data_IF_007399811223
#
_entry.id   IF_007399811223
#
_cell.length_a   1.000
_cell.length_b   1.000
_cell.length_c   1.000
_cell.angle_alpha   90.00
_cell.angle_beta   90.00
_cell.angle_gamma   90.00
#
_symmetry.space_group_name_H-M   'P 1'
#
loop_
_entity.id
_entity.type
_entity.pdbx_description
1 polymer ?
#
# COMPACT_ATOMS: atom_id res chain seq x y z
N UNK A 1 -21.93 -8.36 -23.66
CA UNK A 1 -21.96 -7.43 -22.51
C UNK A 1 -22.64 -6.19 -23.14
N UNK A 2 -23.60 -5.47 -22.37
CA UNK A 2 -23.83 -3.59 -22.67
C UNK A 2 -22.85 -2.63 -22.50
N UNK A 3 -22.17 -2.88 -21.61
CA UNK A 3 -20.79 -2.12 -21.59
C UNK A 3 -20.17 -1.93 -23.36
N UNK A 4 -20.12 -2.67 -24.27
CA UNK A 4 -19.39 -2.08 -25.21
C UNK A 4 -19.99 -1.32 -26.04
N UNK A 5 -21.79 -0.83 -25.77
CA UNK A 5 -22.80 -0.21 -26.60
C UNK A 5 -22.46 0.77 -25.79
N UNK A 6 -22.85 1.01 -24.17
CA UNK A 6 -22.85 2.20 -23.37
C UNK A 6 -21.29 2.49 -22.66
N UNK A 7 -20.48 2.70 -22.96
CA UNK A 7 -19.57 2.66 -22.17
C UNK A 7 -19.33 4.00 -21.26
N UNK A 8 -20.74 5.46 -21.38
CA UNK A 8 -20.49 6.32 -21.02
C UNK A 8 -21.26 6.28 -19.62
N UNK A 9 -21.55 5.21 -19.49
CA UNK A 9 -23.06 4.97 -18.23
C UNK A 9 -22.06 3.98 -17.18
N UNK A 10 -20.52 3.91 -17.45
CA UNK A 10 -19.53 3.04 -16.87
C UNK A 10 -19.19 3.86 -15.65
N UNK A 11 -19.84 4.11 -14.33
CA UNK A 11 -19.58 4.86 -13.14
C UNK A 11 -17.61 3.95 -12.40
N UNK A 12 -17.17 4.45 -11.64
CA UNK A 12 -15.82 3.94 -11.29
C UNK A 12 -16.10 2.69 -10.23
N UNK A 13 -17.43 2.73 -9.80
CA UNK A 13 -17.70 1.82 -8.78
C UNK A 13 -17.71 -0.25 -9.02
N UNK A 14 -17.52 -0.19 -10.46
CA UNK A 14 -17.50 -1.82 -10.72
C UNK A 14 -16.25 -1.70 -10.79
N UNK A 15 -15.27 -0.96 -11.03
CA UNK A 15 -13.74 -1.48 -10.91
C UNK A 15 -13.21 -1.40 -9.38
N UNK A 16 -13.63 -0.50 -8.53
CA UNK A 16 -13.21 -0.18 -7.19
C UNK A 16 -13.39 -1.48 -6.85
N UNK A 17 -14.78 -1.92 -6.67
CA UNK A 17 -15.57 -3.47 -6.16
C UNK A 17 -14.90 -5.00 -7.26
N UNK A 18 -13.67 -4.71 -8.37
CA UNK A 18 -13.15 -5.77 -9.07
C UNK A 18 -11.86 -5.74 -8.39
N UNK A 19 -11.41 -4.60 -7.96
CA UNK A 19 -10.12 -4.15 -7.18
C UNK A 19 -10.29 -4.58 -5.30
N UNK A 20 -11.31 -4.55 -5.15
CA UNK A 20 -11.61 -5.28 -3.06
C UNK A 20 -11.88 -6.43 -3.73
N UNK A 21 -12.14 -7.05 -4.61
CA UNK A 21 -12.07 -8.77 -4.88
C UNK A 21 -10.92 -9.37 -5.46
N UNK A 22 -10.36 -8.36 -5.68
CA UNK A 22 -8.98 -8.92 -6.66
C UNK A 22 -9.09 -9.65 -7.83
N UNK A 23 -10.00 -9.61 -8.84
CA UNK A 23 -10.56 -9.98 -9.77
C UNK A 23 -9.59 -8.96 -11.07
N UNK A 24 -8.38 -9.58 -10.96
CA UNK A 24 -7.98 -9.07 -11.97
C UNK A 24 -8.21 -9.22 -13.58
N UNK A 25 -8.94 -10.19 -14.09
CA UNK A 25 -9.55 -10.19 -15.15
C UNK A 25 -11.11 -9.11 -15.72
N UNK A 26 -11.68 -8.85 -14.37
CA UNK A 26 -12.77 -7.90 -14.66
C UNK A 26 -11.90 -6.81 -14.43
N UNK A 27 -11.01 -6.61 -13.94
CA UNK A 27 -10.22 -4.93 -13.79
C UNK A 27 -10.05 -4.52 -15.10
N UNK A 28 -9.16 -5.41 -15.71
CA UNK A 28 -9.03 -5.58 -17.23
C UNK A 28 -9.77 -5.42 -18.61
N UNK A 29 -10.99 -5.95 -17.92
CA UNK A 29 -11.52 -5.15 -18.55
C UNK A 29 -12.75 -4.10 -18.01
N UNK A 30 -12.79 -3.95 -17.20
CA UNK A 30 -13.19 -2.84 -17.33
C UNK A 30 -12.39 -1.31 -17.06
N UNK A 31 -11.06 -1.16 -17.05
CA UNK A 31 -10.00 -0.03 -17.77
C UNK A 31 -10.33 -0.22 -19.22
N UNK A 32 -10.20 -1.13 -19.97
CA UNK A 32 -10.23 -1.14 -21.18
C UNK A 32 -11.27 -0.85 -22.03
N UNK A 33 -12.23 -0.42 -21.83
CA UNK A 33 -14.08 -0.71 -21.89
C UNK A 33 -14.36 1.18 -21.71
N UNK A 34 -13.47 2.19 -20.68
CA UNK A 34 -13.89 3.56 -20.76
C UNK A 34 -12.80 3.93 -19.47
N UNK A 35 -12.43 5.18 -20.01
CA UNK A 35 -11.49 6.10 -19.20
C UNK A 35 -12.26 6.61 -18.32
N UNK A 36 -13.29 6.85 -18.13
CA UNK A 36 -14.28 7.33 -17.05
C UNK A 36 -14.86 6.23 -15.87
N UNK A 37 -14.16 5.11 -16.10
CA UNK A 37 -14.19 4.33 -14.56
C UNK A 37 -12.42 4.44 -14.19
N UNK A 38 -11.46 5.21 -14.87
CA UNK A 38 -10.13 5.28 -14.13
C UNK A 38 -10.24 5.85 -12.41
N UNK A 39 -10.20 5.63 -11.46
CA UNK A 39 -10.09 5.90 -10.15
C UNK A 39 -8.88 5.68 -9.33
N UNK A 40 -8.03 6.42 -8.71
CA UNK A 40 -7.16 5.87 -7.95
C UNK A 40 -7.86 5.07 -6.58
N UNK A 41 -9.13 4.73 -6.34
CA UNK A 41 -9.66 3.60 -5.55
C UNK A 41 -8.95 2.21 -5.81
N UNK A 42 -9.08 2.16 -6.77
CA UNK A 42 -9.02 0.72 -7.59
C UNK A 42 -7.76 0.37 -7.01
N UNK A 43 -6.18 0.84 -7.15
CA UNK A 43 -5.11 0.71 -6.88
C UNK A 43 -5.33 0.58 -4.88
N UNK A 44 -5.43 2.09 -4.81
CA UNK A 44 -5.52 1.29 -3.26
C UNK A 44 -6.44 0.29 -2.07
N UNK A 45 -7.74 0.35 -2.64
CA UNK A 45 -8.13 -1.06 -2.28
C UNK A 45 -7.40 -2.36 -2.57
N UNK A 46 -7.17 -2.57 -3.68
CA UNK A 46 -5.97 -3.22 -4.68
C UNK A 46 -4.62 -3.84 -3.19
N UNK A 47 -4.45 -2.69 -3.06
CA UNK A 47 -3.50 -2.73 -2.26
C UNK A 47 -3.65 -2.86 -0.54
N UNK A 48 -4.67 -2.35 -0.47
CA UNK A 48 -5.10 -2.56 0.74
C UNK A 48 -5.40 -3.71 1.24
N UNK A 49 -5.97 -4.74 0.50
CA UNK A 49 -6.80 -5.92 0.67
C UNK A 49 -5.15 -7.07 -0.09
N UNK A 50 -3.99 -6.76 -0.17
CA UNK A 50 -2.98 -7.10 -0.78
C UNK A 50 -2.82 -8.01 -1.95
N UNK A 51 -3.70 -7.50 -2.93
CA UNK A 51 -3.83 -8.20 -4.51
C UNK A 51 -2.50 -7.60 -5.07
N UNK A 52 -0.92 -7.86 -5.17
CA UNK A 52 -0.14 -7.76 -5.94
C UNK A 52 -0.32 -7.81 -7.11
N UNK A 53 -0.90 -8.53 -7.73
CA UNK A 53 -1.25 -8.30 -9.25
C UNK A 53 -1.83 -7.35 -9.63
N UNK A 54 -2.95 -7.10 -9.24
CA UNK A 54 -3.91 -5.84 -9.64
C UNK A 54 -3.23 -4.87 -9.49
N UNK A 55 -2.10 -4.68 -8.48
CA UNK A 55 -1.74 -3.21 -7.69
C UNK A 55 -0.55 -3.51 -9.18
N UNK A 56 0.27 -4.19 -9.59
CA UNK A 56 1.03 -4.23 -10.71
C UNK A 56 0.22 -3.50 -11.70
N UNK A 57 -0.23 -4.55 -11.92
CA UNK A 57 -1.48 -4.60 -13.52
C UNK A 57 -1.90 -2.91 -13.56
N UNK A 58 -2.02 -2.30 -12.20
CA UNK A 58 -2.62 -1.01 -12.11
C UNK A 58 -1.81 0.04 -12.17
N UNK A 59 -0.21 -0.33 -11.73
CA UNK A 59 1.02 0.53 -12.46
C UNK A 59 1.29 0.68 -13.01
N UNK A 60 1.60 -0.39 -14.60
CA UNK A 60 1.62 -0.56 -15.47
C UNK A 60 0.97 0.32 -16.61
N UNK A 61 -0.49 0.40 -16.34
CA UNK A 61 -1.27 1.26 -16.98
C UNK A 61 -0.58 2.73 -17.41
N UNK A 62 -0.25 2.83 -18.09
CA UNK A 62 0.33 4.33 -18.76
C UNK A 62 -0.21 6.06 -18.77
N UNK A 63 -0.55 6.84 -18.12
CA UNK A 63 -1.43 8.00 -18.10
C UNK A 63 -2.36 7.41 -16.91
N UNK A 64 -2.27 6.22 -15.94
CA UNK A 64 -3.11 5.69 -15.31
C UNK A 64 -3.81 6.79 -13.74
N UNK A 65 -4.83 6.66 -13.17
CA UNK A 65 -5.42 7.39 -12.33
C UNK A 65 -4.01 7.23 -10.79
N UNK A 66 -3.31 6.04 -11.31
CA UNK A 66 -2.22 5.83 -9.56
C UNK A 66 -3.09 5.44 -8.48
N UNK A 67 -2.28 5.73 -7.56
CA UNK A 67 -2.89 5.75 -6.39
C UNK A 67 -3.00 7.40 -5.18
N UNK A 68 -3.03 7.08 -3.88
CA UNK A 68 -2.75 7.66 -2.93
C UNK A 68 -1.39 7.06 -1.92
N UNK A 69 -1.30 7.68 -0.72
CA UNK A 69 -0.97 7.57 0.41
C UNK A 69 -1.84 6.43 1.23
N UNK A 70 -3.10 6.46 0.96
CA UNK A 70 -3.55 5.26 1.44
C UNK A 70 -3.42 4.13 0.94
N UNK A 71 -2.61 3.62 -0.38
CA UNK A 71 -2.16 2.46 -0.75
C UNK A 71 -1.54 2.15 -0.02
N UNK A 72 -0.82 2.59 0.15
CA UNK A 72 0.50 2.00 1.33
C UNK A 72 -0.03 1.93 2.37
N UNK A 73 -0.48 2.95 3.61
CA UNK A 73 -1.28 2.90 4.68
C UNK A 73 -2.28 1.98 4.80
N UNK A 74 -2.81 1.60 3.57
CA UNK A 74 -3.42 0.30 4.03
C UNK A 74 -2.74 -1.26 3.82
N UNK A 75 -2.09 -0.93 2.59
CA UNK A 75 -1.22 -2.49 2.98
C UNK A 75 0.00 -2.55 4.41
N UNK A 76 0.12 -1.48 4.84
CA UNK A 76 0.96 -1.46 5.90
C UNK A 76 -0.03 -2.02 6.95
N UNK A 77 -1.33 -1.47 7.09
CA UNK A 77 -2.17 -1.67 8.29
C UNK A 77 -2.29 -3.28 8.54
N UNK A 78 -2.69 -3.75 7.17
CA UNK A 78 -3.24 -5.40 6.63
C UNK A 78 -2.45 -6.34 6.90
N UNK A 79 -0.84 -6.04 6.64
CA UNK A 79 -0.08 -6.84 6.65
C UNK A 79 0.76 -7.55 4.98
N UNK A 80 0.14 -6.45 3.86
CA UNK A 80 0.90 -7.12 3.06
C UNK A 80 2.40 -6.31 2.39
N UNK A 81 3.17 -6.91 3.38
CA UNK A 81 4.56 -6.56 2.80
C UNK A 81 5.31 -6.11 1.42
N UNK A 82 4.64 -6.99 0.74
CA UNK A 82 4.60 -7.23 -0.77
C UNK A 82 4.53 -6.17 -1.67
N UNK A 83 3.05 -5.78 -1.42
CA UNK A 83 2.83 -4.40 -1.69
C UNK A 83 3.01 -3.22 -1.09
N UNK A 84 3.59 -3.03 0.25
CA UNK A 84 4.39 -2.04 1.02
C UNK A 84 5.99 -1.77 0.06
N UNK A 85 6.60 -3.18 -0.35
CA UNK A 85 8.16 -2.46 -1.03
C UNK A 85 7.56 -1.91 -2.20
N UNK A 86 6.64 -2.91 -3.36
CA UNK A 86 6.57 -2.79 -4.62
C UNK A 86 6.40 -1.10 -4.81
N UNK A 87 5.29 -0.93 -3.86
CA UNK A 87 4.64 0.46 -3.86
C UNK A 87 5.89 2.10 -3.01
N UNK A 88 6.69 1.04 -2.36
CA UNK A 88 7.97 2.45 -1.66
C UNK A 88 8.81 2.32 -2.97
N UNK A 89 9.15 1.12 -3.35
CA UNK A 89 10.04 1.30 -4.92
C UNK A 89 9.87 1.61 -6.34
N UNK A 90 8.59 1.37 -6.05
CA UNK A 90 8.07 2.44 -7.62
C UNK A 90 6.96 3.49 -7.74
N UNK A 91 7.01 4.27 -6.39
CA UNK A 91 5.30 4.93 -6.95
C UNK A 91 6.45 5.90 -5.48
N UNK A 92 5.67 7.38 -5.84
CA UNK A 92 6.60 8.54 -4.69
C UNK A 92 5.90 9.05 -4.10
N UNK A 93 4.13 8.92 -3.87
CA UNK A 93 3.49 9.04 -2.68
C UNK A 93 3.52 8.94 -1.90
N UNK A 94 4.37 7.77 -1.37
CA UNK A 94 4.70 7.51 0.26
C UNK A 94 3.41 7.14 0.95
N UNK A 95 3.80 6.83 2.07
CA UNK A 95 3.04 6.78 3.24
C UNK A 95 2.85 8.01 4.11
N UNK A 96 1.66 7.64 5.27
CA UNK A 96 1.20 8.40 5.86
C UNK A 96 1.89 8.00 7.77
N UNK A 97 1.53 8.54 8.89
CA UNK A 97 2.09 7.47 10.31
C UNK A 97 0.79 6.64 10.18
N UNK A 98 -0.04 6.73 9.41
CA UNK A 98 -1.16 5.44 9.29
C UNK A 98 -0.37 4.45 8.86
N UNK A 99 0.37 4.53 8.05
CA UNK A 99 0.99 2.83 7.72
C UNK A 99 1.58 2.60 9.10
N UNK A 100 2.51 3.30 9.97
CA UNK A 100 3.12 2.68 10.89
C UNK A 100 2.07 2.38 12.27
N UNK A 101 1.37 3.18 12.23
CA UNK A 101 0.23 3.28 13.71
C UNK A 101 -0.77 1.74 13.42
N UNK A 102 -0.89 1.83 12.17
CA UNK A 102 -1.65 0.48 11.43
C UNK A 102 -1.05 -0.56 12.14
N UNK A 103 0.18 -0.84 11.29
CA UNK A 103 1.38 -1.77 11.39
C UNK A 103 1.24 -2.32 12.46
N UNK A 104 1.48 -1.09 13.41
CA UNK A 104 1.77 -1.51 14.76
C UNK A 104 0.40 -2.29 15.79
N UNK A 105 -0.93 -1.67 16.01
CA UNK A 105 -2.28 -1.92 16.33
C UNK A 105 -2.13 -3.61 15.98
N UNK A 106 -1.60 -3.87 14.74
CA UNK A 106 -1.63 -5.60 13.80
C UNK A 106 -0.74 -6.35 13.94
N UNK A 107 0.05 -6.17 14.95
CA UNK A 107 1.45 -6.80 15.36
C UNK A 107 2.39 -6.95 14.33
N UNK A 108 2.42 -5.85 13.26
CA UNK A 108 3.08 -6.34 11.99
C UNK A 108 4.88 -6.07 11.78
N UNK A 109 5.82 -6.61 12.92
CA UNK A 109 7.37 -6.18 12.68
C UNK A 109 7.42 -6.07 11.13
N UNK A 110 7.20 -6.89 10.37
CA UNK A 110 8.02 -7.15 9.24
C UNK A 110 7.86 -5.69 8.71
N UNK A 111 6.53 -4.92 8.74
CA UNK A 111 6.41 -3.88 7.29
C UNK A 111 6.76 -2.70 8.75
N UNK A 112 6.87 -2.83 9.63
CA UNK A 112 7.40 -1.73 10.32
C UNK A 112 9.07 -1.54 10.44
N UNK A 113 9.56 -3.01 10.06
CA UNK A 113 11.26 -2.95 10.52
C UNK A 113 11.70 -2.42 8.32
N UNK A 114 10.51 -2.71 7.71
CA UNK A 114 10.88 -2.63 6.18
C UNK A 114 10.20 -1.08 6.30
N UNK A 115 9.45 -0.47 6.28
CA UNK A 115 9.38 0.72 6.91
C UNK A 115 10.34 2.25 7.08
N UNK A 116 10.63 1.58 8.37
CA UNK A 116 11.91 2.39 8.82
C UNK A 116 13.39 2.01 8.81
N UNK A 117 13.63 1.21 7.57
CA UNK A 117 14.42 0.80 7.14
C UNK A 117 14.68 1.69 5.94
N UNK A 118 13.58 2.26 5.00
CA UNK A 118 13.90 2.75 3.75
C UNK A 118 12.92 4.22 3.67
N UNK A 119 12.35 4.85 4.95
CA UNK A 119 11.61 5.63 4.95
C UNK A 119 12.03 6.56 6.32
N UNK A 120 12.84 7.45 6.05
CA UNK A 120 13.30 8.50 6.60
C UNK A 120 12.20 10.05 7.65
N UNK A 121 11.21 10.22 6.54
CA UNK A 121 10.32 11.02 6.59
C UNK A 121 9.52 10.96 7.65
N UNK A 122 9.02 9.81 8.37
CA UNK A 122 8.46 10.11 9.47
C UNK A 122 8.87 10.08 10.68
N UNK A 123 9.60 10.98 11.12
CA UNK A 123 10.33 11.23 12.57
C UNK A 123 8.89 11.73 13.07
N UNK A 124 8.16 12.26 13.79
CA UNK A 124 7.97 12.72 14.96
C UNK A 124 6.43 11.87 15.77
N UNK A 125 7.23 11.50 17.29
CA UNK A 125 6.14 12.65 17.66
C UNK A 125 4.94 11.19 18.67
N UNK A 126 4.58 9.99 18.32
CA UNK A 126 3.90 9.09 19.22
C UNK A 126 4.35 7.55 19.10
N UNK A 127 5.47 7.05 18.58
CA UNK A 127 5.47 5.60 19.21
C UNK A 127 6.95 5.59 20.50
N UNK A 128 6.75 6.43 21.31
CA UNK A 128 7.35 7.03 22.44
C UNK A 128 6.56 6.15 23.17
N UNK A 129 5.27 5.59 23.58
CA UNK A 129 4.18 5.48 24.60
C UNK A 129 3.85 3.48 24.34
N UNK A 130 4.61 2.87 23.31
CA UNK A 130 4.28 1.02 23.22
C UNK A 130 5.26 0.95 23.60
N UNK A 131 5.57 0.19 25.36
CA UNK A 131 6.74 -0.73 25.11
C UNK A 131 7.62 -1.88 24.60
N UNK A 132 6.29 -2.35 23.30
CA UNK A 132 6.87 -3.26 22.55
C UNK A 132 8.08 -2.89 21.48
N UNK A 133 8.06 -1.69 21.46
CA UNK A 133 8.63 -1.01 20.03
C UNK A 133 9.95 -0.16 21.03
N UNK A 134 10.27 -0.16 21.87
CA UNK A 134 11.80 0.58 22.60
C UNK A 134 12.73 -0.22 21.88
N UNK A 135 12.62 -1.69 21.29
CA UNK A 135 13.51 -2.07 21.16
C UNK A 135 14.35 -1.96 19.30
N UNK A 136 13.02 -1.02 18.88
CA UNK A 136 13.19 -0.36 17.58
C UNK A 136 14.82 0.81 17.51
N UNK A 137 14.44 1.58 18.66
CA UNK A 137 15.16 3.30 18.49
C UNK A 137 16.73 2.27 19.50
N UNK A 138 16.66 1.17 20.08
CA UNK A 138 17.97 0.53 20.24
C UNK A 138 18.48 -0.42 19.19
N UNK A 139 17.44 -0.93 18.30
CA UNK A 139 18.02 -1.27 17.09
C UNK A 139 18.77 -0.18 16.18
N UNK A 140 17.92 1.10 15.64
CA UNK A 140 18.64 1.96 14.78
C UNK A 140 19.75 2.14 15.50
N UNK A 141 19.93 3.09 17.16
CA UNK A 141 21.28 2.96 17.59
C UNK A 141 22.42 2.20 17.50
N UNK A 142 22.32 0.62 17.51
CA UNK A 142 23.08 -0.42 17.46
C UNK A 142 23.35 -0.70 16.09
N UNK A 143 22.39 0.09 14.72
CA UNK A 143 22.81 -0.35 13.61
C UNK A 143 23.72 0.60 12.53
N UNK A 144 23.34 1.82 13.61
CA UNK A 144 24.13 2.85 13.09
C UNK A 144 25.54 2.97 13.85
N UNK A 145 26.09 2.22 14.33
CA UNK A 145 27.44 1.82 15.17
C UNK A 145 27.27 0.80 14.46
N UNK A 146 27.16 0.11 13.55
CA UNK A 146 27.60 -1.24 12.69
C UNK A 146 26.89 -2.42 13.26
N UNK A 147 26.05 -2.85 14.74
CA UNK A 147 26.02 -3.49 15.46
C UNK A 147 24.79 -4.38 15.07
N UNK A 148 24.70 -5.55 14.40
CA UNK A 148 24.02 -6.74 14.10
C UNK A 148 23.39 -6.93 15.42
N UNK A 149 22.02 -6.27 15.26
CA UNK A 149 20.56 -6.58 15.92
C UNK A 149 19.80 -7.23 15.20
N UNK A 150 18.93 -8.62 15.71
CA UNK A 150 17.95 -9.48 15.36
C UNK A 150 16.39 -8.03 15.81
N UNK A 151 15.98 -7.63 15.20
CA UNK A 151 14.52 -6.46 15.87
C UNK A 151 13.20 -8.20 16.26
N UNK A 152 13.55 -8.19 17.60
CA UNK A 152 12.98 -9.30 18.32
C UNK A 152 11.31 -8.19 18.09
N UNK A 153 10.64 -8.65 17.84
CA UNK A 153 8.68 -7.89 18.04
C UNK A 153 7.91 -8.87 18.99
#
# INVERSE_FOLDING_TARGET
MWIKYKPEWLTPAPLKLAAICGHLKIVDRLINASINVWTCDAMNFAAMYGYIDVVKYLHNIENGPGCTKAAMDGAATFRHLEVVKFLNENRTEGCTKNAYDGAAHKGNAKVIEYLLNHREDVYTSSYFYFPEFYHIQQYRSLKKRGILVNCVV
#
